data_IF_720954792697
#
_entry.id   IF_720954792697
#
_cell.length_a   1.000
_cell.length_b   1.000
_cell.length_c   1.000
_cell.angle_alpha   90.00
_cell.angle_beta   90.00
_cell.angle_gamma   90.00
#
_symmetry.space_group_name_H-M   'P 1'
#
loop_
_entity.id
_entity.type
_entity.pdbx_description
1 polymer ?
#
# COMPACT_ATOMS: atom_id res chain seq x y z
N UNK A 1 1.43 0.88 13.12
CA UNK A 1 0.23 0.18 12.17
C UNK A 1 -1.32 0.24 12.14
N UNK A 2 -1.99 0.34 11.34
CA UNK A 2 -3.03 0.85 11.48
C UNK A 2 -3.63 -0.89 11.51
N UNK A 3 -3.47 -1.91 10.47
CA UNK A 3 -3.97 -3.07 10.43
C UNK A 3 -4.06 -4.06 11.49
N UNK A 4 -2.87 -3.97 12.38
CA UNK A 4 -3.46 -4.24 13.82
C UNK A 4 -4.50 -4.22 14.84
N UNK A 5 -5.00 -3.31 15.10
CA UNK A 5 -6.45 -3.05 15.64
C UNK A 5 -7.41 -3.43 14.39
N UNK A 6 -7.48 -3.04 13.36
CA UNK A 6 -8.49 -3.53 12.53
C UNK A 6 -8.95 -5.19 12.59
N UNK A 7 -7.67 -5.62 12.68
CA UNK A 7 -7.98 -7.48 12.82
C UNK A 7 -8.44 -7.59 14.25
N UNK A 8 -8.02 -6.96 15.09
CA UNK A 8 -7.92 -7.47 16.42
C UNK A 8 -9.71 -7.07 16.24
N UNK A 9 -10.37 -6.11 15.91
CA UNK A 9 -11.48 -5.57 15.97
C UNK A 9 -12.46 -6.63 15.24
N UNK A 10 -11.81 -7.14 13.99
CA UNK A 10 -12.74 -8.52 13.10
C UNK A 10 -13.01 -9.56 13.90
N UNK A 11 -12.03 -10.03 14.71
CA UNK A 11 -11.66 -11.00 15.37
C UNK A 11 -12.34 -10.90 16.62
N UNK A 12 -12.63 -10.04 17.11
CA UNK A 12 -13.56 -9.70 18.01
C UNK A 12 -15.08 -9.80 17.72
N UNK A 13 -15.56 -9.08 17.02
CA UNK A 13 -16.75 -9.28 16.39
C UNK A 13 -17.13 -10.55 16.18
N UNK A 14 -16.08 -11.65 15.81
CA UNK A 14 -16.46 -13.00 15.04
C UNK A 14 -16.88 -14.04 16.50
N UNK A 15 -15.88 -13.75 17.46
CA UNK A 15 -15.33 -14.65 18.36
C UNK A 15 -15.08 -13.13 19.72
N UNK A 16 -16.67 -13.44 20.47
CA UNK A 16 -16.19 -12.16 21.51
C UNK A 16 -15.48 -12.69 22.56
N UNK A 17 -15.20 -14.25 22.76
CA UNK A 17 -15.31 -14.67 23.73
C UNK A 17 -13.50 -14.49 23.82
N UNK A 18 -12.48 -14.19 22.79
CA UNK A 18 -11.47 -13.93 22.29
C UNK A 18 -10.45 -13.46 23.58
N UNK A 19 -9.75 -13.66 24.77
CA UNK A 19 -8.99 -12.55 25.06
C UNK A 19 -7.78 -11.97 24.42
N UNK A 20 -7.39 -10.86 25.26
CA UNK A 20 -6.87 -9.56 24.39
C UNK A 20 -5.68 -10.43 24.13
N UNK A 21 -4.93 -10.85 25.11
CA UNK A 21 -3.44 -11.83 24.51
C UNK A 21 -3.63 -12.54 23.22
N UNK A 22 -4.79 -12.98 22.97
CA UNK A 22 -5.02 -13.79 21.66
C UNK A 22 -5.29 -12.83 20.66
N UNK A 23 -6.08 -11.98 21.07
CA UNK A 23 -6.29 -10.89 19.76
C UNK A 23 -5.20 -10.16 19.90
N UNK A 24 -4.12 -9.59 20.41
CA UNK A 24 -2.72 -9.15 20.42
C UNK A 24 -2.07 -10.28 19.38
N UNK A 25 -1.94 -11.66 19.97
CA UNK A 25 -1.09 -12.47 19.04
C UNK A 25 -1.62 -12.40 17.59
N UNK A 26 -3.12 -12.48 17.02
CA UNK A 26 -3.19 -12.71 15.74
C UNK A 26 -2.69 -11.26 14.99
N UNK A 27 -2.62 -9.69 15.51
CA UNK A 27 -2.27 -8.80 15.11
C UNK A 27 -0.61 -8.60 15.05
N UNK A 28 0.06 -9.30 15.95
CA UNK A 28 1.44 -9.29 15.72
C UNK A 28 2.22 -10.23 14.66
N UNK A 29 1.07 -11.25 14.24
CA UNK A 29 1.17 -12.50 13.36
C UNK A 29 1.08 -11.81 11.86
N UNK A 30 -0.51 -11.04 12.01
CA UNK A 30 -0.23 -10.31 10.93
C UNK A 30 0.62 -9.57 10.51
N UNK A 31 1.60 -8.57 11.15
CA UNK A 31 2.44 -7.26 10.45
C UNK A 31 3.81 -8.24 10.60
N UNK A 32 4.14 -9.38 11.31
CA UNK A 32 4.87 -10.32 10.75
C UNK A 32 5.12 -10.85 9.60
N UNK A 33 3.72 -11.80 9.17
CA UNK A 33 3.43 -12.27 7.28
C UNK A 33 3.64 -11.20 6.86
N UNK A 34 2.63 -10.34 7.21
CA UNK A 34 2.75 -8.93 5.98
C UNK A 34 4.37 -7.90 6.30
N UNK A 35 5.24 -8.22 6.87
CA UNK A 35 6.47 -8.08 6.48
C UNK A 35 7.31 -9.11 5.61
N UNK A 36 6.98 -9.89 5.71
CA UNK A 36 7.55 -11.07 4.49
C UNK A 36 6.76 -10.47 3.30
N UNK A 37 5.84 -10.43 3.08
CA UNK A 37 5.34 -10.09 1.99
C UNK A 37 6.12 -8.95 1.37
N UNK A 38 6.14 -7.66 2.16
CA UNK A 38 6.87 -6.63 2.08
C UNK A 38 8.14 -6.79 1.00
N UNK A 39 9.14 -7.55 2.25
CA UNK A 39 10.30 -7.96 1.41
C UNK A 39 10.48 -8.56 0.17
N UNK A 40 9.39 -9.60 0.02
CA UNK A 40 9.10 -10.58 -1.27
C UNK A 40 8.90 -9.60 -2.34
N UNK A 41 7.98 -8.34 -2.66
CA UNK A 41 7.31 -7.33 -3.20
C UNK A 41 8.27 -7.09 -3.93
N UNK A 42 9.14 -6.53 -2.65
CA UNK A 42 10.69 -5.68 -3.83
C UNK A 42 11.44 -6.43 -4.73
N UNK A 43 11.43 -8.18 -4.76
CA UNK A 43 11.74 -9.10 -5.83
C UNK A 43 11.20 -9.43 -6.92
N UNK A 44 9.56 -9.33 -6.52
CA UNK A 44 8.27 -9.55 -7.33
C UNK A 44 8.59 -8.59 -8.32
N UNK A 45 7.90 -7.45 -7.73
CA UNK A 45 7.98 -6.41 -8.63
C UNK A 45 8.77 -5.72 -9.47
N UNK A 46 9.70 -5.98 -9.20
CA UNK A 46 11.24 -5.71 -9.68
C UNK A 46 11.64 -6.56 -11.19
N UNK A 47 11.50 -7.95 -10.58
CA UNK A 47 11.14 -8.31 -11.88
C UNK A 47 10.34 -8.71 -12.83
N UNK A 48 9.02 -8.57 -12.41
CA UNK A 48 7.93 -8.10 -13.43
C UNK A 48 8.06 -6.55 -13.84
N UNK A 49 8.38 -5.82 -13.58
CA UNK A 49 8.55 -4.55 -13.60
C UNK A 49 10.11 -4.63 -14.95
N UNK A 50 10.92 -5.53 -14.84
CA UNK A 50 11.85 -5.53 -16.32
C UNK A 50 11.33 -5.83 -17.36
N UNK A 51 10.08 -6.84 -16.90
CA UNK A 51 9.83 -7.90 -18.37
C UNK A 51 8.34 -6.54 -18.95
N UNK A 52 7.75 -5.46 -18.28
CA UNK A 52 6.14 -5.15 -18.63
C UNK A 52 6.81 -3.47 -18.88
N UNK A 53 7.73 -3.07 -18.50
CA UNK A 53 8.34 -1.91 -17.82
C UNK A 53 7.77 -1.55 -16.81
N UNK A 54 8.39 -0.26 -16.41
CA UNK A 54 8.48 0.12 -15.01
C UNK A 54 6.84 1.48 -14.92
N UNK A 55 6.73 1.92 -15.72
CA UNK A 55 5.42 3.01 -15.58
C UNK A 55 3.92 1.80 -15.56
N UNK A 56 4.51 0.53 -16.51
CA UNK A 56 3.36 0.03 -16.40
C UNK A 56 2.77 -0.98 -15.19
N UNK A 57 4.23 -0.90 -14.38
CA UNK A 57 4.41 -1.74 -13.09
C UNK A 57 3.36 -0.89 -12.24
N UNK A 58 4.04 -0.04 -12.19
CA UNK A 58 3.40 1.01 -11.41
C UNK A 58 1.70 0.95 -11.34
N UNK A 59 1.10 1.36 -12.49
CA UNK A 59 -0.18 1.65 -13.01
C UNK A 59 -1.07 -0.28 -12.77
N UNK A 60 -0.35 -1.12 -13.06
CA UNK A 60 -0.89 -2.69 -12.10
C UNK A 60 -0.92 -2.50 -10.51
N UNK A 61 -0.03 -2.42 -10.17
CA UNK A 61 0.12 -2.27 -9.04
C UNK A 61 -1.33 -0.68 -8.46
N UNK A 62 -0.65 0.20 -8.70
CA UNK A 62 -1.96 1.35 -8.62
C UNK A 62 -3.46 0.31 -8.51
N UNK A 63 -3.59 0.10 -9.77
CA UNK A 63 -5.17 -0.41 -10.37
C UNK A 63 -5.58 -1.73 -9.47
N UNK A 64 -4.77 -2.55 -8.68
CA UNK A 64 -5.00 -3.89 -7.97
C UNK A 64 -5.33 -3.26 -6.84
N UNK A 65 -4.23 -2.47 -6.35
CA UNK A 65 -4.40 -1.55 -5.15
C UNK A 65 -5.99 -0.98 -5.15
N UNK A 66 -6.06 -0.84 -5.96
CA UNK A 66 -7.84 0.71 -5.76
C UNK A 66 -8.65 -0.87 -5.57
N UNK A 67 -8.65 -2.24 -6.42
CA UNK A 67 -9.62 -3.30 -5.80
C UNK A 67 -9.45 -3.35 -4.89
N UNK A 68 -8.39 -4.06 -4.19
CA UNK A 68 -8.06 -4.29 -2.79
C UNK A 68 -8.45 -3.31 -1.86
N UNK A 69 -8.45 -2.45 -1.68
CA UNK A 69 -8.82 -1.25 -1.19
C UNK A 69 -10.40 -1.37 -0.97
N UNK A 70 -11.14 -1.15 -1.86
CA UNK A 70 -12.55 -0.95 -2.17
C UNK A 70 -13.09 -2.50 -1.70
N UNK A 71 -11.78 -3.50 -1.82
CA UNK A 71 -12.55 -4.81 -0.99
C UNK A 71 -12.33 -4.50 0.48
N UNK A 72 -11.57 -4.62 1.10
CA UNK A 72 -11.56 -3.84 2.27
C UNK A 72 -12.22 -3.22 3.08
N UNK A 73 -12.94 -2.14 2.11
CA UNK A 73 -14.26 -1.38 2.66
C UNK A 73 -15.55 -2.23 3.22
N UNK A 74 -15.72 -3.53 2.68
CA UNK A 74 -16.64 -4.26 2.85
C UNK A 74 -16.36 -6.01 3.31
N UNK A 75 -14.95 -6.34 3.22
CA UNK A 75 -14.51 -6.88 3.92
C UNK A 75 -14.70 -7.31 5.79
N UNK A 76 -15.68 -8.65 5.69
CA UNK A 76 -15.40 -8.64 7.50
C UNK A 76 -15.38 -9.81 7.75
N UNK A 77 -14.12 -10.58 6.89
CA UNK A 77 -13.82 -11.85 7.39
C UNK A 77 -12.35 -11.60 7.70
N UNK A 78 -11.90 -12.20 8.51
CA UNK A 78 -10.11 -11.64 9.07
C UNK A 78 -9.37 -12.50 8.03
N UNK A 79 -9.56 -13.87 7.65
CA UNK A 79 -8.87 -14.03 6.90
C UNK A 79 -8.83 -13.71 5.63
N UNK A 80 -9.75 -13.46 4.97
CA UNK A 80 -9.62 -12.27 3.56
C UNK A 80 -8.64 -11.16 4.21
N UNK A 81 -9.31 -10.46 4.86
CA UNK A 81 -8.63 -8.81 5.62
C UNK A 81 -7.52 -9.43 5.41
N UNK A 82 -6.65 -10.25 6.37
CA UNK A 82 -5.08 -10.80 6.50
C UNK A 82 -4.90 -10.72 5.19
N UNK A 83 -5.36 -11.37 3.97
CA UNK A 83 -4.93 -11.75 2.21
C UNK A 83 -4.53 -10.66 1.89
N UNK A 84 -5.82 -9.63 1.97
CA UNK A 84 -5.85 -8.22 1.30
C UNK A 84 -4.55 -7.24 1.67
N UNK A 85 -4.23 -7.71 2.89
CA UNK A 85 -3.01 -6.63 3.42
C UNK A 85 -2.06 -7.02 2.98
N UNK A 86 -1.47 -8.48 3.17
CA UNK A 86 -0.45 -9.01 2.79
C UNK A 86 -0.17 -8.47 1.30
N UNK A 87 -1.56 -8.85 0.11
CA UNK A 87 -1.13 -8.00 -1.40
C UNK A 87 -0.55 -6.02 -1.25
N UNK A 88 -0.99 -5.99 0.01
CA UNK A 88 -1.21 -4.16 -0.56
C UNK A 88 0.20 -4.02 0.02
N UNK A 89 1.17 -5.01 1.30
CA UNK A 89 2.24 -4.60 1.31
C UNK A 89 3.17 -5.24 0.34
N UNK A 90 2.93 -6.31 -0.41
CA UNK A 90 3.54 -6.93 -1.35
C UNK A 90 3.60 -5.71 -2.33
N UNK A 91 3.00 -5.09 -2.77
CA UNK A 91 3.04 -3.60 -3.80
C UNK A 91 3.74 -2.50 -3.24
N UNK A 92 3.26 -2.16 -1.53
CA UNK A 92 4.26 -1.43 -1.00
C UNK A 92 5.83 -1.78 -1.37
N UNK A 93 6.09 -2.80 -0.62
CA UNK A 93 7.41 -3.20 -1.29
C UNK A 93 8.04 -2.85 -2.69
N UNK A 94 7.24 -3.07 -3.55
CA UNK A 94 7.34 -3.59 -5.00
C UNK A 94 7.69 -1.99 -5.38
N UNK A 95 6.65 -0.99 -5.15
CA UNK A 95 7.06 0.44 -5.35
C UNK A 95 8.49 1.02 -4.56
N UNK A 96 8.78 0.33 -3.50
CA UNK A 96 10.28 0.84 -2.93
C UNK A 96 11.32 -0.12 -3.75
N UNK A 97 11.22 -0.98 -4.15
CA UNK A 97 11.73 -1.87 -4.94
C UNK A 97 12.53 -1.23 -6.03
N UNK A 98 11.39 -0.63 -7.14
CA UNK A 98 11.07 -0.23 -8.46
C UNK A 98 11.85 1.37 -8.63
N UNK A 99 11.14 2.13 -7.75
CA UNK A 99 11.37 3.03 -7.55
C UNK A 99 12.42 3.77 -8.46
N UNK A 100 13.11 3.50 -7.22
CA UNK A 100 14.82 4.04 -7.89
C UNK A 100 15.48 3.56 -9.42
N UNK A 101 15.08 2.51 -9.73
CA UNK A 101 15.24 1.94 -11.07
C UNK A 101 14.44 3.08 -11.98
N UNK A 102 13.02 3.22 -11.84
CA UNK A 102 12.27 3.96 -12.57
C UNK A 102 12.98 5.95 -12.89
N UNK A 103 13.25 6.09 -11.50
CA UNK A 103 13.75 7.55 -11.80
C UNK A 103 14.66 7.87 -12.35
N UNK A 104 15.52 6.66 -12.27
CA UNK A 104 17.18 6.39 -13.09
C UNK A 104 16.67 6.63 -14.74
N UNK A 105 15.48 5.55 -15.28
CA UNK A 105 15.27 5.59 -16.56
C UNK A 105 14.92 6.56 -16.87
N UNK A 106 14.07 7.59 -16.25
CA UNK A 106 13.39 8.71 -16.80
C UNK A 106 13.95 9.76 -16.82
N UNK A 107 14.73 9.68 -15.28
CA UNK A 107 15.72 11.23 -15.33
C UNK A 107 17.09 11.16 -15.41
N UNK A 108 17.75 10.34 -15.74
CA UNK A 108 18.96 9.64 -16.20
C UNK A 108 20.08 10.00 -14.58
N UNK A 109 21.27 9.07 -14.54
CA UNK A 109 22.05 8.80 -13.43
C UNK A 109 22.62 9.96 -12.97
N UNK A 110 22.69 11.16 -13.39
CA UNK A 110 23.24 12.96 -12.54
C UNK A 110 21.96 13.32 -11.92
N UNK A 111 20.03 13.45 -12.45
CA UNK A 111 19.24 13.80 -11.83
C UNK A 111 18.65 12.85 -10.80
N UNK A 112 18.94 11.63 -11.10
CA UNK A 112 18.65 10.48 -10.19
C UNK A 112 18.50 10.47 -8.73
N UNK A 113 19.42 10.89 -7.97
CA UNK A 113 19.44 10.94 -6.44
C UNK A 113 18.39 12.76 -6.28
N UNK A 114 18.72 13.53 -6.74
CA UNK A 114 17.70 14.35 -6.46
C UNK A 114 16.40 14.67 -6.76
N UNK A 115 16.13 13.75 -7.53
CA UNK A 115 14.59 13.22 -8.25
C UNK A 115 14.07 12.33 -7.02
N UNK A 116 14.68 11.36 -6.68
CA UNK A 116 14.64 10.50 -6.01
C UNK A 116 14.55 10.89 -4.36
N UNK A 117 15.34 11.86 -3.92
CA UNK A 117 15.53 12.45 -2.50
C UNK A 117 14.28 13.31 -2.36
N UNK A 118 13.65 13.77 -3.55
CA UNK A 118 12.45 14.66 -3.66
C UNK A 118 11.27 13.37 -3.18
N UNK A 119 10.95 12.78 -4.11
CA UNK A 119 9.97 11.71 -3.82
C UNK A 119 10.19 11.33 -2.71
N UNK A 120 11.03 10.44 -1.64
CA UNK A 120 11.39 10.15 -0.45
C UNK A 120 10.64 11.50 0.55
N UNK A 121 11.04 12.43 0.22
CA UNK A 121 10.34 13.75 1.04
C UNK A 121 9.33 13.58 0.97
N UNK A 122 8.59 13.56 -0.41
CA UNK A 122 7.19 13.61 -0.30
C UNK A 122 6.19 12.58 0.07
N UNK A 123 6.65 11.13 0.34
CA UNK A 123 6.62 9.99 1.01
C UNK A 123 6.39 10.13 2.57
N UNK A 124 7.74 10.75 3.06
CA UNK A 124 7.89 11.61 4.24
C UNK A 124 6.92 12.43 4.85
N UNK A 125 6.26 13.11 4.41
CA UNK A 125 5.02 13.78 4.18
C UNK A 125 4.02 13.16 4.35
N UNK A 126 3.51 12.69 3.37
CA UNK A 126 2.83 11.68 3.34
C UNK A 126 2.94 10.52 5.11
N UNK A 127 4.09 10.06 5.59
CA UNK A 127 4.04 9.25 6.81
C UNK A 127 3.61 10.31 7.63
N UNK A 128 3.48 11.44 7.62
CA UNK A 128 3.29 12.22 8.67
C UNK A 128 1.36 12.94 8.27
N UNK A 129 1.22 12.77 7.46
CA UNK A 129 -0.73 13.52 7.43
C UNK A 129 -1.16 12.58 7.35
N UNK A 130 -0.83 11.42 6.63
CA UNK A 130 -1.55 9.94 6.75
C UNK A 130 -2.42 9.47 8.01
N UNK A 131 -1.26 9.66 9.08
CA UNK A 131 -1.59 9.21 10.59
C UNK A 131 -2.65 10.05 11.31
N UNK A 132 -2.82 11.49 10.45
CA UNK A 132 -3.53 12.50 11.50
C UNK A 132 -4.63 12.44 10.28
N UNK A 133 -4.99 11.93 9.08
CA UNK A 133 -6.06 12.46 8.35
C UNK A 133 -6.94 10.72 9.16
N UNK A 134 -6.50 9.73 9.45
CA UNK A 134 -6.98 9.05 9.86
C UNK A 134 -7.62 9.07 11.66
N UNK A 135 -6.55 9.73 12.36
CA UNK A 135 -7.04 10.49 13.59
C UNK A 135 -8.01 11.06 13.73
N UNK A 136 -8.17 11.85 12.51
CA UNK A 136 -9.50 12.72 12.38
C UNK A 136 -10.78 11.96 11.90
N UNK A 137 -10.53 10.92 11.22
CA UNK A 137 -11.88 10.73 11.01
C UNK A 137 -12.40 9.86 12.58
N UNK A 138 -11.13 8.92 12.84
CA UNK A 138 -11.39 8.32 14.32
C UNK A 138 -12.29 9.22 14.88
N UNK A 139 -12.09 10.07 14.98
CA UNK A 139 -12.65 11.26 16.43
C UNK A 139 -13.97 11.70 15.63
N UNK A 140 -14.33 11.78 14.39
CA UNK A 140 -15.47 12.37 14.36
C UNK A 140 -16.50 11.00 13.62
N UNK A 141 -16.03 10.06 13.28
CA UNK A 141 -16.83 8.43 13.14
C UNK A 141 -16.14 7.85 13.52
N UNK A 142 -16.12 7.42 14.71
CA UNK A 142 -15.20 6.17 15.42
C UNK A 142 -16.09 5.03 14.97
N UNK A 143 -17.65 4.72 14.36
CA UNK A 143 -17.98 3.36 14.73
C UNK A 143 -17.76 2.96 12.68
N UNK A 144 -17.43 3.96 11.80
CA UNK A 144 -17.51 3.87 11.15
C UNK A 144 -15.85 4.28 10.28
N UNK A 145 -15.00 4.39 11.06
CA UNK A 145 -13.48 4.78 10.75
C UNK A 145 -12.90 4.31 10.14
N UNK A 146 -13.14 2.50 10.38
CA UNK A 146 -12.04 2.25 9.53
C UNK A 146 -12.82 2.22 7.75
N UNK A 147 -13.78 1.97 7.69
CA UNK A 147 -14.42 1.84 6.16
C UNK A 147 -14.36 3.60 5.51
N UNK A 148 -14.72 5.22 6.37
CA UNK A 148 -14.13 6.06 5.71
C UNK A 148 -12.46 6.14 5.48
N UNK A 149 -11.26 5.20 6.47
CA UNK A 149 -10.18 5.25 6.19
C UNK A 149 -9.51 4.83 4.96
N UNK A 150 -10.35 3.55 4.55
CA UNK A 150 -10.17 2.77 3.53
C UNK A 150 -10.58 3.64 2.21
N UNK A 151 -11.94 4.56 2.09
CA UNK A 151 -12.34 4.91 1.30
C UNK A 151 -11.31 6.27 0.76
N UNK A 152 -11.00 7.22 1.83
CA UNK A 152 -10.13 8.29 1.19
C UNK A 152 -8.72 7.44 0.81
N UNK A 153 -8.57 6.43 0.89
CA UNK A 153 -7.16 5.63 0.47
C UNK A 153 -7.24 5.65 -1.14
N UNK A 154 -8.90 4.68 -1.26
CA UNK A 154 -9.52 4.44 -2.53
C UNK A 154 -9.09 5.40 -3.48
N UNK A 155 -9.28 6.94 -3.09
CA UNK A 155 -9.35 8.17 -3.65
C UNK A 155 -8.53 8.66 -3.41
N UNK A 156 -7.33 8.33 -3.16
CA UNK A 156 -5.94 8.73 -3.26
C UNK A 156 -4.68 8.05 -4.32
N UNK A 157 -5.58 6.51 -4.19
CA UNK A 157 -4.86 5.36 -5.18
C UNK A 157 -5.41 5.93 -6.28
N UNK A 158 -6.97 6.16 -6.47
CA UNK A 158 -7.39 6.53 -7.67
C UNK A 158 -6.81 8.18 -8.52
N UNK A 159 -6.40 8.66 -7.45
CA UNK A 159 -5.83 10.40 -8.24
C UNK A 159 -3.94 9.72 -8.55
N UNK A 160 -3.71 8.81 -7.95
CA UNK A 160 -2.29 8.29 -8.41
C UNK A 160 -2.17 7.85 -9.31
N UNK A 161 -3.28 6.65 -9.58
CA UNK A 161 -3.32 5.74 -11.00
C UNK A 161 -3.77 6.70 -12.17
N UNK A 162 -4.85 7.92 -11.96
CA UNK A 162 -4.65 9.02 -13.02
C UNK A 162 -3.85 9.78 -13.10
N UNK A 163 -2.77 10.30 -12.48
CA UNK A 163 -1.50 10.76 -12.83
C UNK A 163 -0.45 9.79 -13.20
N UNK A 164 -0.75 8.46 -12.93
CA UNK A 164 0.15 7.66 -13.67
C UNK A 164 0.12 7.38 -15.54
N UNK A 165 -0.79 7.49 -15.61
CA UNK A 165 -1.27 7.64 -17.00
C UNK A 165 -0.44 8.45 -17.72
N UNK A 166 -0.43 10.07 -16.81
CA UNK A 166 0.29 10.56 -17.81
C UNK A 166 1.88 10.40 -18.07
N UNK A 167 2.43 9.19 -17.35
CA UNK A 167 3.75 8.99 -17.46
C UNK A 167 4.18 7.83 -18.80
N UNK A 168 5.52 8.76 -19.40
CA UNK A 168 5.50 8.04 -20.35
C UNK A 168 6.88 6.67 -19.97
N UNK A 169 6.76 5.47 -20.42
CA UNK A 169 8.33 4.97 -20.56
C UNK A 169 8.89 5.63 -21.67
N UNK A 170 10.22 6.03 -21.56
CA UNK A 170 10.92 6.21 -22.61
C UNK A 170 11.68 4.52 -22.82
N UNK A 171 11.61 3.53 -22.16
CA UNK A 171 12.30 2.28 -23.03
C UNK A 171 11.66 1.77 -24.15
N UNK A 172 10.26 2.06 -24.38
CA UNK A 172 9.75 1.82 -25.74
C UNK A 172 10.27 2.52 -27.30
N UNK A 173 11.19 3.33 -26.88
CA UNK A 173 11.10 4.43 -27.82
C UNK A 173 12.83 3.91 -28.73
N UNK A 174 13.63 2.87 -27.56
CA UNK A 174 15.02 2.25 -27.82
C UNK A 174 15.23 0.87 -28.55
N UNK A 175 13.95 0.76 -29.46
CA UNK A 175 13.64 -0.79 -30.04
C UNK A 175 13.91 -0.68 -31.40
#
# INVERSE_FOLDING_TARGET
>A
SFQSPLLQDLFRAKDPSLSAAALAAYGGTLIAVSSIFNGLGRFFWGAVSDRIGRANAFRIMLATQLIVFAALIVTKNPIVFCLLICYVLLCYGGGFGTMPSFVNTVFGSTLMPAVYGAVLTAWSAAGIVGPQIIAAIKDRAPESAAAWSFAVSTGILAAGLLASLTLRDRTADIG
#
